data_IF_498641130597
#
_entry.id   IF_498641130597
#
_cell.length_a   1.000
_cell.length_b   1.000
_cell.length_c   1.000
_cell.angle_alpha   90.00
_cell.angle_beta   90.00
_cell.angle_gamma   90.00
#
_symmetry.space_group_name_H-M   'P 1'
#
loop_
_entity.id
_entity.type
_entity.pdbx_description
1 polymer ?
#
# COMPACT_ATOMS: atom_id res chain seq x y z
N UNK A 1 42.57 -4.71 12.50
CA UNK A 1 41.00 -4.40 12.87
C UNK A 1 40.27 -3.57 11.60
N UNK A 2 39.27 -3.68 10.49
CA UNK A 2 39.61 -3.18 9.74
C UNK A 2 38.01 -2.66 9.87
N UNK A 3 37.57 -1.63 10.50
CA UNK A 3 36.37 -1.59 10.76
C UNK A 3 35.34 -0.47 9.29
N UNK A 4 34.53 -1.53 8.69
CA UNK A 4 33.53 -1.51 7.87
C UNK A 4 32.65 -0.25 8.13
N UNK A 5 32.72 0.86 7.37
CA UNK A 5 31.58 1.62 7.62
C UNK A 5 30.52 0.73 6.71
N UNK A 6 29.53 0.89 7.47
CA UNK A 6 28.09 0.18 6.83
C UNK A 6 27.25 1.57 6.61
N UNK A 7 27.44 1.30 5.26
CA UNK A 7 26.26 2.68 4.67
C UNK A 7 24.91 2.71 5.64
N UNK A 8 24.82 3.69 5.95
CA UNK A 8 23.92 4.24 6.46
C UNK A 8 22.90 4.37 5.30
N UNK A 9 21.82 3.31 5.13
CA UNK A 9 20.53 2.91 4.95
C UNK A 9 19.88 4.25 4.73
N UNK A 10 19.07 4.97 3.84
CA UNK A 10 18.84 6.34 3.63
C UNK A 10 17.79 6.39 4.45
N UNK A 11 17.47 6.83 5.24
CA UNK A 11 16.03 6.74 5.93
C UNK A 11 15.46 7.38 5.47
N UNK A 12 14.71 7.03 4.68
CA UNK A 12 13.58 7.93 3.95
C UNK A 12 12.90 8.86 5.38
N UNK A 13 13.14 9.91 4.58
CA UNK A 13 12.38 10.88 5.31
C UNK A 13 11.29 10.71 5.65
N UNK A 14 10.87 11.06 6.76
CA UNK A 14 9.53 10.82 7.26
C UNK A 14 8.50 11.14 6.01
N UNK A 15 7.86 10.26 5.61
CA UNK A 15 7.15 10.66 4.31
C UNK A 15 5.78 11.59 5.13
N UNK A 16 5.39 12.72 4.50
CA UNK A 16 4.50 13.94 4.94
C UNK A 16 3.06 12.63 5.66
N UNK A 17 2.61 12.48 6.59
CA UNK A 17 1.71 11.85 7.16
C UNK A 17 0.55 11.06 6.46
N UNK A 18 1.30 10.15 5.52
CA UNK A 18 0.30 9.47 4.79
C UNK A 18 -1.06 8.89 4.59
N UNK A 19 -1.99 8.89 4.55
CA UNK A 19 -3.17 8.90 4.35
C UNK A 19 -3.20 6.97 4.27
N UNK A 20 -4.08 6.25 5.60
CA UNK A 20 -4.22 4.81 5.34
C UNK A 20 -5.48 4.70 6.11
N UNK A 21 -6.16 3.53 5.08
CA UNK A 21 -7.54 3.48 5.36
C UNK A 21 -7.67 1.87 5.33
N UNK A 22 -8.08 1.00 5.94
CA UNK A 22 -8.71 -0.13 6.28
C UNK A 22 -10.19 -0.27 5.67
N UNK A 23 -10.40 -1.09 5.00
CA UNK A 23 -11.70 -1.16 4.63
C UNK A 23 -12.22 -3.09 4.01
N UNK A 24 -13.12 -3.49 3.47
CA UNK A 24 -13.44 -4.83 2.68
C UNK A 24 -13.78 -4.48 0.86
N UNK A 25 -13.41 -5.53 0.27
CA UNK A 25 -13.60 -6.03 -0.81
C UNK A 25 -14.16 -7.65 -1.45
N UNK A 26 -14.83 -7.39 -1.80
CA UNK A 26 -16.03 -8.68 -1.91
C UNK A 26 -15.59 -9.52 -0.64
N UNK A 27 -15.92 -9.10 0.89
CA UNK A 27 -15.67 -9.91 1.94
C UNK A 27 -14.46 -10.35 2.59
N UNK A 28 -13.53 -9.75 1.55
CA UNK A 28 -11.90 -9.70 1.81
C UNK A 28 -11.22 -8.16 2.58
N UNK A 29 -10.61 -8.77 3.28
CA UNK A 29 -9.59 -7.77 3.98
C UNK A 29 -9.11 -6.95 2.51
N UNK A 30 -9.27 -5.31 2.97
CA UNK A 30 -8.52 -4.46 1.65
C UNK A 30 -7.77 -3.35 2.72
N UNK A 31 -6.88 -2.62 1.85
CA UNK A 31 -5.79 -1.54 2.57
C UNK A 31 -5.81 -0.74 1.37
N UNK A 32 -6.31 0.56 1.71
CA UNK A 32 -5.66 1.50 0.61
C UNK A 32 -5.21 2.34 1.38
N UNK A 33 -3.57 2.92 0.56
CA UNK A 33 -2.79 3.66 1.44
C UNK A 33 -2.33 4.71 0.40
N UNK A 34 -2.12 6.45 1.41
CA UNK A 34 -1.13 6.54 0.34
C UNK A 34 0.35 6.86 -0.01
N UNK A 35 0.77 7.17 -1.03
CA UNK A 35 2.07 6.66 -1.66
C UNK A 35 2.53 7.57 -1.49
N UNK A 36 2.38 8.88 -1.82
CA UNK A 36 2.80 10.26 -2.11
C UNK A 36 1.49 11.42 -1.64
N UNK A 37 1.66 12.50 -1.67
CA UNK A 37 0.56 13.33 -1.72
C UNK A 37 -0.13 13.16 -3.02
N UNK A 38 -1.62 12.86 -2.67
CA UNK A 38 -2.77 12.62 -3.94
C UNK A 38 -2.45 11.74 -4.71
N UNK A 39 -1.54 10.46 -4.15
CA UNK A 39 -1.74 9.45 -5.18
C UNK A 39 -1.72 8.08 -3.56
N UNK A 40 -2.82 7.52 -4.17
CA UNK A 40 -3.29 6.55 -3.55
C UNK A 40 -2.84 5.19 -4.26
N UNK A 41 -3.03 4.06 -3.25
CA UNK A 41 -2.79 2.73 -3.33
C UNK A 41 -3.78 1.36 -2.73
N UNK A 42 -4.35 0.88 -3.38
CA UNK A 42 -5.35 -0.13 -3.11
C UNK A 42 -4.83 -1.48 -3.13
N UNK A 43 -4.79 -2.04 -2.38
CA UNK A 43 -4.21 -4.08 -2.02
C UNK A 43 -5.65 -4.97 -1.12
N UNK A 44 -6.23 -5.65 -1.65
CA UNK A 44 -6.77 -6.65 -0.92
C UNK A 44 -5.80 -7.90 -0.95
N UNK A 45 -6.30 -8.54 0.34
CA UNK A 45 -5.77 -9.64 1.21
C UNK A 45 -6.55 -11.02 0.09
N UNK A 46 -5.86 -11.48 -0.20
CA UNK A 46 -6.09 -12.83 -0.95
C UNK A 46 -5.10 -13.82 -1.65
N UNK A 47 -4.92 -14.49 -0.39
CA UNK A 47 -3.67 -15.29 -0.14
C UNK A 47 -3.58 -16.60 -1.22
N UNK A 48 -5.04 -16.81 -1.64
CA UNK A 48 -5.90 -18.12 -2.77
C UNK A 48 -5.50 -17.76 -3.92
N UNK A 49 -4.76 -16.06 -4.43
CA UNK A 49 -4.91 -15.39 -5.62
C UNK A 49 -3.02 -15.66 -6.22
N UNK A 50 -2.88 -15.99 -6.96
CA UNK A 50 -2.04 -16.45 -7.53
C UNK A 50 -0.65 -15.44 -8.35
N UNK A 51 -1.58 -14.16 -8.44
CA UNK A 51 -1.08 -12.75 -8.56
C UNK A 51 -0.75 -12.28 -6.82
N UNK A 52 -1.19 -11.97 -5.89
CA UNK A 52 -0.81 -12.53 -4.28
C UNK A 52 0.80 -12.29 -4.37
N UNK A 53 1.10 -11.14 -3.27
CA UNK A 53 2.98 -11.41 -3.21
C UNK A 53 2.76 -12.36 -2.11
N UNK A 54 3.77 -12.66 -1.57
CA UNK A 54 4.38 -13.74 -0.46
C UNK A 54 3.45 -13.20 0.85
N UNK A 55 3.27 -12.28 1.09
CA UNK A 55 2.39 -11.74 2.22
C UNK A 55 0.71 -11.65 2.11
N UNK A 56 0.44 -12.45 0.46
CA UNK A 56 -1.03 -12.59 0.68
C UNK A 56 -1.91 -11.58 0.00
N UNK A 57 -1.30 -10.50 0.03
CA UNK A 57 -1.62 -9.28 -0.56
C UNK A 57 -1.76 -9.30 -2.00
N UNK A 58 -2.75 -8.78 -2.96
CA UNK A 58 -2.88 -8.34 -4.22
C UNK A 58 -2.67 -7.14 -4.27
N UNK A 59 -2.32 -6.42 -4.90
CA UNK A 59 -2.24 -4.56 -5.56
C UNK A 59 -3.26 -4.74 -6.43
N UNK A 60 -4.68 -3.97 -6.28
CA UNK A 60 -6.04 -3.72 -6.89
C UNK A 60 -5.49 -2.38 -7.92
N UNK A 61 -4.78 -1.88 -7.45
CA UNK A 61 -4.51 -0.63 -8.21
C UNK A 61 -3.43 0.82 -7.51
N UNK A 62 -3.10 1.68 -8.50
CA UNK A 62 -2.47 2.53 -8.10
C UNK A 62 -3.05 3.85 -8.21
N UNK A 63 -2.41 5.01 -8.10
CA UNK A 63 -2.43 6.33 -8.69
C UNK A 63 -3.81 7.08 -8.58
N UNK A 64 -4.51 7.20 -7.84
CA UNK A 64 -6.06 7.75 -7.72
C UNK A 64 -5.58 8.78 -6.60
N UNK A 65 -6.40 10.08 -6.99
CA UNK A 65 -5.82 11.48 -6.45
C UNK A 65 -6.30 11.56 -5.11
N UNK A 66 -7.24 11.19 -4.79
CA UNK A 66 -7.86 10.71 -3.48
C UNK A 66 -8.35 9.13 -2.67
N UNK A 67 -8.83 9.24 -1.37
CA UNK A 67 -8.93 7.44 -0.64
C UNK A 67 -10.51 7.67 -1.89
N UNK A 68 -11.46 8.77 -1.70
CA UNK A 68 -12.87 8.14 -1.80
C UNK A 68 -12.77 8.22 -3.86
N UNK A 69 -11.85 8.49 -4.17
CA UNK A 69 -11.76 8.17 -5.26
C UNK A 69 -11.39 6.59 -5.43
N UNK A 70 -10.54 6.20 -5.01
CA UNK A 70 -9.62 5.10 -4.91
C UNK A 70 -10.74 3.35 -4.79
N UNK A 71 -11.39 3.94 -3.50
CA UNK A 71 -12.35 3.12 -2.57
C UNK A 71 -13.71 2.92 -3.55
N UNK A 72 -14.39 4.02 -4.94
CA UNK A 72 -14.93 3.75 -5.52
C UNK A 72 -14.50 3.32 -7.30
N UNK A 73 -13.34 3.07 -7.48
CA UNK A 73 -12.52 2.57 -8.42
C UNK A 73 -12.27 0.92 -8.11
N UNK A 74 -11.96 0.89 -6.77
CA UNK A 74 -12.16 -0.70 -6.37
C UNK A 74 -13.08 -1.44 -5.51
N UNK A 75 -13.89 -0.98 -5.67
CA UNK A 75 -15.34 -1.09 -4.78
C UNK A 75 -14.74 -1.43 -3.02
N UNK A 76 -14.11 -0.77 -2.49
CA UNK A 76 -13.81 -0.33 -1.44
C UNK A 76 -14.69 -0.12 -0.50
N UNK A 77 -15.12 -0.64 0.53
CA UNK A 77 -16.26 -0.55 1.93
C UNK A 77 -15.67 -0.57 3.09
#
# INVERSE_FOLDING_TARGET
MTSESVPTSVRAQPAADLGSYYGTHRGKSAYARETSAGSWQVKVHDPTNRLAGHDGWLLLGTGWSTLPEACAATGLS
#
